data_IF_878076401962
#
_entry.id   IF_878076401962
#
_cell.length_a   1.000
_cell.length_b   1.000
_cell.length_c   1.000
_cell.angle_alpha   90.00
_cell.angle_beta   90.00
_cell.angle_gamma   90.00
#
_symmetry.space_group_name_H-M   'P 1'
#
loop_
_entity.id
_entity.type
_entity.pdbx_description
1 polymer ?
#
# COMPACT_ATOMS: atom_id res chain seq x y z
N UNK A 1 8.24 10.45 16.56
CA UNK A 1 7.46 10.16 15.42
C UNK A 1 5.80 10.85 15.66
N UNK A 2 4.61 11.17 14.71
CA UNK A 2 3.37 11.43 15.20
C UNK A 2 2.36 10.63 15.35
N UNK A 3 1.51 10.27 16.85
CA UNK A 3 0.75 9.71 17.33
C UNK A 3 -0.42 9.37 16.71
N UNK A 4 -0.73 9.87 15.39
CA UNK A 4 -1.34 9.43 14.25
C UNK A 4 -0.95 8.30 13.22
N UNK A 5 0.05 8.01 13.26
CA UNK A 5 0.97 6.66 13.00
C UNK A 5 0.50 5.55 13.71
N UNK A 6 0.38 5.34 14.78
CA UNK A 6 -0.31 4.51 15.81
C UNK A 6 -1.31 4.38 15.56
N UNK A 7 -2.79 5.17 15.82
CA UNK A 7 -3.51 5.20 15.55
C UNK A 7 -4.03 4.56 14.03
N UNK A 8 -3.80 5.10 13.11
CA UNK A 8 -3.67 4.74 11.89
C UNK A 8 -3.19 3.11 11.68
N UNK A 9 -2.34 2.76 12.25
CA UNK A 9 -2.04 0.98 12.29
C UNK A 9 -2.66 0.27 13.43
N UNK A 10 -3.37 0.49 14.21
CA UNK A 10 -4.27 -0.19 14.69
C UNK A 10 -5.52 0.17 14.45
N UNK A 11 -6.03 0.89 13.88
CA UNK A 11 -7.57 0.91 12.82
C UNK A 11 -7.24 -0.54 11.82
N UNK A 12 -5.91 -0.06 10.82
CA UNK A 12 -5.77 -1.13 10.17
C UNK A 12 -6.01 -2.54 10.21
N UNK A 13 -5.62 -3.09 11.96
CA UNK A 13 -5.63 -4.00 12.37
C UNK A 13 -6.52 -4.00 12.52
N UNK A 14 -7.56 -3.22 13.51
CA UNK A 14 -9.32 -3.85 13.47
C UNK A 14 -10.16 -4.01 12.00
N UNK A 15 -9.58 -2.90 11.49
CA UNK A 15 -10.42 -3.38 9.76
C UNK A 15 -9.77 -4.59 9.90
N UNK A 16 -8.77 -5.35 9.22
CA UNK A 16 -8.53 -6.50 8.96
C UNK A 16 -9.03 -7.67 10.17
N UNK A 17 -9.30 -7.20 11.28
CA UNK A 17 -9.76 -8.44 12.08
C UNK A 17 -11.19 -8.55 11.84
N UNK A 18 -12.40 -7.50 11.42
CA UNK A 18 -13.60 -7.76 11.62
C UNK A 18 -13.49 -8.45 10.01
N UNK A 19 -12.53 -8.26 9.00
CA UNK A 19 -12.90 -8.64 7.64
C UNK A 19 -12.67 -10.34 7.80
N UNK A 20 -11.65 -10.73 8.91
CA UNK A 20 -10.89 -12.01 9.30
C UNK A 20 -12.35 -12.64 9.52
N UNK A 21 -13.29 -11.82 10.74
CA UNK A 21 -14.48 -12.69 11.33
C UNK A 21 -15.39 -12.65 10.69
N UNK A 22 -15.55 -11.78 9.46
CA UNK A 22 -16.69 -12.19 8.14
C UNK A 22 -16.00 -13.44 7.41
N UNK A 23 -15.02 -13.37 7.61
CA UNK A 23 -14.64 -14.74 6.21
C UNK A 23 -14.46 -16.40 7.41
N UNK A 24 -14.51 -16.21 8.61
CA UNK A 24 -14.82 -17.07 9.18
C UNK A 24 -16.21 -17.71 9.63
N UNK A 25 -17.17 -16.55 9.87
CA UNK A 25 -18.41 -16.69 9.80
C UNK A 25 -19.47 -16.31 8.54
N UNK A 26 -19.15 -15.93 8.11
CA UNK A 26 -19.97 -15.93 6.38
C UNK A 26 -19.13 -16.85 5.56
N UNK A 27 -19.94 -18.26 5.31
CA UNK A 27 -19.72 -18.98 4.22
C UNK A 27 -20.41 -18.60 3.22
N UNK A 28 -19.75 -17.49 2.44
CA UNK A 28 -20.12 -17.35 1.12
C UNK A 28 -19.25 -17.05 0.32
N UNK A 29 -19.75 -17.04 -1.15
CA UNK A 29 -18.59 -16.72 -2.52
C UNK A 29 -17.93 -15.79 -2.43
N UNK A 30 -18.33 -14.67 -1.10
CA UNK A 30 -16.86 -13.64 -1.51
C UNK A 30 -15.79 -14.06 -0.19
N UNK A 31 -15.99 -15.66 0.49
CA UNK A 31 -14.75 -15.58 1.32
C UNK A 31 -13.38 -15.84 1.13
N UNK A 32 -13.24 -16.24 -0.20
CA UNK A 32 -11.79 -15.61 -0.94
C UNK A 32 -11.27 -14.13 -0.21
N UNK A 33 -11.97 -13.11 -0.91
CA UNK A 33 -12.30 -11.90 -0.61
C UNK A 33 -12.04 -11.22 0.53
N UNK A 34 -12.57 -11.67 1.35
CA UNK A 34 -12.67 -11.34 2.86
C UNK A 34 -11.08 -12.06 3.78
N UNK A 35 -10.68 -13.59 3.24
CA UNK A 35 -9.33 -13.50 3.46
C UNK A 35 -7.83 -12.66 2.92
N UNK A 36 -8.60 -12.70 2.00
CA UNK A 36 -7.38 -11.39 1.28
C UNK A 36 -7.30 -10.11 1.90
N UNK A 37 -8.70 -9.05 2.39
CA UNK A 37 -8.56 -8.47 3.07
C UNK A 37 -8.37 -8.22 4.63
N UNK A 38 -8.23 -9.30 5.36
CA UNK A 38 -8.06 -9.29 6.42
C UNK A 38 -6.84 -9.35 6.60
N UNK A 39 -6.04 -10.33 5.57
CA UNK A 39 -4.56 -10.48 5.21
C UNK A 39 -3.99 -8.54 4.96
N UNK A 40 -4.83 -8.28 4.27
CA UNK A 40 -3.93 -6.76 3.33
C UNK A 40 -4.70 -5.44 5.02
N UNK A 41 -5.07 -6.26 5.49
CA UNK A 41 -5.24 -4.95 6.87
C UNK A 41 -4.32 -5.27 8.08
N UNK A 42 -4.52 -6.63 8.25
CA UNK A 42 -3.09 -6.67 9.23
C UNK A 42 -1.56 -6.87 9.39
N UNK A 43 -1.44 -7.37 8.10
CA UNK A 43 -0.01 -7.43 7.77
C UNK A 43 0.45 -5.58 7.64
N UNK A 44 0.01 -5.21 7.11
CA UNK A 44 0.60 -3.17 7.43
C UNK A 44 0.23 -2.67 8.30
N UNK A 45 -1.35 -3.22 9.37
CA UNK A 45 -0.82 -2.32 10.27
C UNK A 45 -0.05 -2.92 11.29
N UNK A 46 0.31 -4.51 11.69
CA UNK A 46 1.36 -4.53 12.39
C UNK A 46 2.86 -3.88 11.59
N UNK A 47 2.90 -3.78 10.72
CA UNK A 47 4.42 -3.18 10.34
C UNK A 47 4.14 -1.76 10.65
N UNK A 48 3.30 -1.31 10.37
CA UNK A 48 3.14 0.37 10.92
C UNK A 48 3.22 0.60 12.64
N UNK A 49 2.73 -0.44 13.53
CA UNK A 49 2.75 -0.01 15.16
C UNK A 49 4.66 -0.38 15.24
N UNK A 50 4.86 -1.60 14.16
CA UNK A 50 5.85 -1.88 15.13
C UNK A 50 7.02 -1.06 14.43
N UNK A 51 6.81 -0.24 13.45
CA UNK A 51 7.81 0.95 12.96
C UNK A 51 7.43 1.67 14.07
N UNK A 52 6.19 2.45 14.29
CA UNK A 52 6.31 3.33 15.84
C UNK A 52 7.28 3.18 16.60
N UNK A 53 6.91 1.57 16.91
CA UNK A 53 7.63 1.37 18.44
C UNK A 53 8.86 1.57 18.53
N UNK A 54 9.54 1.03 17.50
CA UNK A 54 10.86 0.59 17.42
C UNK A 54 11.50 2.10 17.20
N UNK A 55 11.23 3.79 16.68
CA UNK A 55 11.40 4.58 16.45
C UNK A 55 11.34 5.46 17.72
N UNK A 56 10.07 5.18 18.29
CA UNK A 56 9.53 5.99 19.70
C UNK A 56 10.33 5.46 21.27
N UNK A 57 11.49 4.15 20.67
CA UNK A 57 12.82 3.64 21.73
C UNK A 57 13.74 5.15 22.28
N UNK A 58 13.95 5.11 23.12
CA UNK A 58 15.01 6.06 23.83
C UNK A 58 16.15 5.45 23.25
N UNK A 59 16.50 4.49 23.23
CA UNK A 59 17.95 4.59 22.14
C UNK A 59 18.21 4.66 20.99
N UNK A 60 16.73 4.95 19.71
CA UNK A 60 16.39 5.04 18.63
C UNK A 60 16.39 6.83 18.55
N UNK A 61 16.05 7.53 19.37
CA UNK A 61 15.60 8.58 19.73
C UNK A 61 16.57 9.74 18.72
N UNK A 62 17.89 9.69 19.30
CA UNK A 62 18.76 10.31 18.73
C UNK A 62 19.03 10.29 17.25
N UNK A 63 19.22 8.83 16.57
CA UNK A 63 19.11 8.71 15.39
C UNK A 63 17.83 8.94 14.70
N UNK A 64 16.57 9.24 15.06
CA UNK A 64 15.79 9.76 14.85
C UNK A 64 15.59 11.29 14.50
N UNK A 65 16.01 11.92 15.26
CA UNK A 65 16.35 13.50 15.72
C UNK A 65 17.39 13.81 14.30
N UNK A 66 18.16 13.23 14.49
CA UNK A 66 19.23 13.45 13.11
C UNK A 66 19.31 13.26 11.93
N UNK A 67 18.02 12.17 11.52
CA UNK A 67 17.25 11.99 10.29
C UNK A 67 16.59 13.38 9.87
N UNK A 68 15.79 13.90 10.78
CA UNK A 68 14.61 14.88 10.67
C UNK A 68 15.27 15.83 10.42
N UNK A 69 16.38 16.08 11.40
CA UNK A 69 17.73 17.48 10.80
C UNK A 69 17.52 17.46 9.57
N UNK A 70 18.39 16.21 9.01
CA UNK A 70 18.84 16.05 7.60
C UNK A 70 17.74 16.33 6.48
N UNK A 71 16.40 15.51 6.94
CA UNK A 71 15.26 15.78 6.05
C UNK A 71 15.06 17.14 5.59
N UNK A 72 14.83 17.87 7.13
CA UNK A 72 14.72 19.77 6.72
C UNK A 72 15.59 20.88 6.06
N UNK A 73 16.86 20.25 6.34
CA UNK A 73 18.26 20.94 5.27
C UNK A 73 17.76 19.96 3.79
N UNK A 74 17.79 19.23 3.28
CA UNK A 74 17.69 18.80 2.27
C UNK A 74 16.35 18.97 1.65
N UNK A 75 15.10 19.50 2.21
CA UNK A 75 14.25 20.07 1.84
C UNK A 75 14.26 21.38 1.62
N UNK A 76 14.91 22.35 2.13
CA UNK A 76 14.89 23.76 2.18
C UNK A 76 15.87 24.08 0.46
N UNK A 77 16.59 23.11 0.27
CA UNK A 77 17.71 23.31 -0.80
C UNK A 77 17.03 22.93 -2.17
N UNK A 78 16.43 21.46 -1.74
CA UNK A 78 16.76 20.79 -3.42
C UNK A 78 15.10 20.73 -3.70
N UNK A 79 13.43 21.43 -3.27
CA UNK A 79 12.54 21.62 -2.83
C UNK A 79 11.96 21.29 -4.11
N UNK A 80 11.85 21.92 -5.24
CA UNK A 80 11.04 21.60 -6.27
C UNK A 80 11.90 20.45 -7.15
N UNK A 81 13.14 20.20 -7.29
CA UNK A 81 13.56 18.39 -7.25
C UNK A 81 12.67 17.83 -6.94
N UNK A 82 12.99 17.49 -5.69
CA UNK A 82 12.31 16.60 -4.92
C UNK A 82 10.58 16.27 -4.74
N UNK A 83 9.64 17.54 -5.07
CA UNK A 83 8.68 18.01 -5.35
C UNK A 83 7.78 16.91 -6.78
N UNK A 84 9.23 17.04 -7.46
CA UNK A 84 9.21 16.51 -8.91
C UNK A 84 9.03 14.75 -9.17
N UNK A 85 9.74 14.76 -8.24
CA UNK A 85 10.27 12.96 -7.84
C UNK A 85 8.73 12.47 -7.32
N UNK A 86 8.71 13.23 -6.28
CA UNK A 86 7.61 13.01 -5.10
C UNK A 86 6.19 12.99 -6.02
N UNK A 87 5.79 13.46 -6.54
CA UNK A 87 4.87 13.65 -7.26
C UNK A 87 4.62 12.40 -8.51
N UNK A 88 5.63 12.40 -9.47
CA UNK A 88 6.24 11.05 -10.05
C UNK A 88 5.62 9.42 -9.46
N UNK A 89 6.05 9.73 -7.62
CA UNK A 89 5.57 8.60 -6.98
C UNK A 89 4.46 8.65 -6.67
N UNK A 90 3.79 9.84 -6.46
CA UNK A 90 2.26 9.39 -6.08
C UNK A 90 1.70 8.99 -7.67
N UNK A 91 1.73 9.68 -8.32
CA UNK A 91 0.87 9.09 -9.25
C UNK A 91 1.27 7.91 -9.58
N UNK A 92 2.35 7.12 -9.61
CA UNK A 92 1.99 5.98 -9.67
C UNK A 92 1.74 5.28 -8.43
N UNK A 93 1.35 5.62 -7.24
CA UNK A 93 0.82 4.68 -6.34
C UNK A 93 -0.21 4.83 -6.69
N UNK A 94 -1.26 6.18 -6.79
CA UNK A 94 -2.66 6.51 -7.64
C UNK A 94 -2.81 5.35 -8.49
N UNK A 95 -2.37 5.21 -9.60
CA UNK A 95 -2.36 4.20 -10.54
C UNK A 95 -2.15 2.95 -10.06
N UNK A 96 -1.42 2.51 -9.04
CA UNK A 96 -1.45 1.39 -8.77
C UNK A 96 -3.09 0.47 -7.45
N UNK A 97 -3.33 1.87 -6.84
CA UNK A 97 -4.27 1.70 -5.99
C UNK A 97 -5.50 1.77 -7.02
N UNK A 98 -5.85 2.21 -8.24
CA UNK A 98 -6.94 2.70 -8.94
C UNK A 98 -7.31 1.30 -9.42
N UNK A 99 -6.45 0.46 -10.13
CA UNK A 99 -6.23 -0.41 -10.61
C UNK A 99 -6.59 -2.18 -9.85
N UNK A 100 -5.99 -1.76 -8.53
CA UNK A 100 -6.43 -2.31 -7.07
C UNK A 100 -7.73 -2.45 -6.61
N UNK A 101 -8.49 -1.28 -7.05
CA UNK A 101 -9.69 -1.08 -6.75
C UNK A 101 -10.46 -1.93 -7.99
N UNK A 102 -10.46 -1.20 -8.73
CA UNK A 102 -10.93 -1.98 -10.13
C UNK A 102 -11.28 -3.81 -10.09
N UNK A 103 -10.06 -4.21 -9.52
CA UNK A 103 -10.09 -5.71 -9.42
C UNK A 103 -10.58 -6.06 -8.55
N UNK A 104 -10.82 -5.21 -7.33
CA UNK A 104 -12.03 -5.74 -6.17
C UNK A 104 -13.79 -5.43 -6.70
N UNK A 105 -13.60 -4.40 -6.91
CA UNK A 105 -15.17 -4.34 -8.08
C UNK A 105 -15.57 -5.28 -8.93
N UNK A 106 -14.26 -5.77 -9.93
CA UNK A 106 -14.46 -6.97 -10.59
C UNK A 106 -14.74 -8.09 -10.03
N UNK A 107 -14.00 -8.14 -9.02
CA UNK A 107 -14.05 -9.82 -8.11
C UNK A 107 -15.30 -9.43 -7.54
N UNK A 108 -16.40 -9.22 -7.14
CA UNK A 108 -17.51 -8.81 -6.50
C UNK A 108 -18.10 -8.71 -7.59
N UNK A 109 -18.20 -8.21 -8.94
CA UNK A 109 -19.02 -8.53 -9.89
C UNK A 109 -19.15 -9.79 -10.72
N UNK A 110 -17.87 -10.41 -10.55
CA UNK A 110 -17.87 -11.88 -10.93
C UNK A 110 -18.12 -12.90 -9.94
N UNK A 111 -18.26 -12.41 -8.68
CA UNK A 111 -19.04 -13.19 -7.53
C UNK A 111 -20.66 -13.34 -7.59
N UNK A 112 -20.90 -12.21 -8.25
CA UNK A 112 -22.74 -12.65 -8.36
C UNK A 112 -22.94 -12.50 -10.02
N UNK A 113 -22.27 -13.18 -10.62
CA UNK A 113 -22.21 -14.09 -11.72
C UNK A 113 -23.08 -13.02 -12.86
N UNK A 114 -22.98 -11.15 -12.64
CA UNK A 114 -23.46 -10.37 -13.23
C UNK A 114 -22.54 -10.03 -14.74
N UNK A 115 -22.05 -10.58 -15.05
CA UNK A 115 -20.67 -10.53 -16.26
C UNK A 115 -20.47 -11.74 -16.74
N UNK A 116 -20.07 -11.91 -17.67
CA UNK A 116 -19.78 -13.17 -18.79
C UNK A 116 -18.60 -12.62 -18.49
N UNK A 117 -17.35 -13.79 -18.73
CA UNK A 117 -16.29 -13.52 -18.84
C UNK A 117 -15.27 -12.89 -17.64
N UNK A 118 -15.50 -12.73 -16.87
CA UNK A 118 -15.06 -12.00 -15.95
C UNK A 118 -13.55 -12.30 -15.43
N UNK A 119 -13.44 -13.77 -15.45
CA UNK A 119 -11.91 -14.55 -15.64
C UNK A 119 -10.88 -14.04 -16.39
N UNK A 120 -11.25 -13.78 -17.74
CA UNK A 120 -10.57 -13.08 -18.60
C UNK A 120 -9.72 -11.63 -18.05
N UNK A 121 -10.81 -10.58 -17.54
CA UNK A 121 -10.55 -9.31 -17.39
C UNK A 121 -9.94 -9.30 -15.94
N UNK A 122 -9.91 -10.22 -15.30
CA UNK A 122 -9.14 -10.35 -13.71
C UNK A 122 -7.84 -10.74 -14.31
N UNK A 123 -7.78 -11.68 -15.05
CA UNK A 123 -6.14 -11.94 -15.91
C UNK A 123 -5.56 -10.55 -16.30
N UNK A 124 -6.02 -9.83 -16.98
CA UNK A 124 -5.96 -8.66 -17.76
C UNK A 124 -5.54 -7.68 -16.62
N UNK A 125 -6.73 -7.48 -15.59
CA UNK A 125 -5.93 -6.56 -15.20
C UNK A 125 -5.13 -6.83 -14.20
N UNK A 126 -4.81 -8.51 -13.63
CA UNK A 126 -3.50 -8.62 -12.63
C UNK A 126 -2.34 -8.70 -13.67
N UNK A 127 -2.25 -8.76 -15.13
CA UNK A 127 -1.11 -8.79 -16.06
C UNK A 127 -0.79 -6.93 -16.11
N UNK A 128 -1.70 -6.50 -15.81
CA UNK A 128 -1.28 -4.56 -15.94
C UNK A 128 -0.74 -4.19 -14.85
N UNK A 129 -1.31 -4.81 -13.39
CA UNK A 129 -0.41 -4.55 -12.38
C UNK A 129 1.35 -5.18 -12.13
N UNK A 130 1.36 -6.03 -12.95
CA UNK A 130 2.37 -6.63 -13.25
C UNK A 130 3.03 -5.80 -13.75
N UNK A 131 2.90 -5.99 -15.16
CA UNK A 131 3.44 -4.81 -16.02
C UNK A 131 3.94 -3.25 -15.54
N UNK A 132 2.88 -2.64 -14.83
CA UNK A 132 3.55 -1.30 -14.26
C UNK A 132 4.13 -1.23 -13.31
N UNK A 133 3.99 -2.68 -12.64
CA UNK A 133 5.54 -3.15 -11.65
C UNK A 133 6.51 -3.24 -12.07
N UNK A 134 6.71 -3.67 -12.97
CA UNK A 134 8.30 -4.39 -13.57
C UNK A 134 8.30 -2.62 -14.25
N UNK A 135 7.67 -2.20 -15.05
CA UNK A 135 8.01 -0.83 -16.13
C UNK A 135 8.26 0.69 -14.80
N UNK A 136 8.04 0.18 -13.78
CA UNK A 136 8.32 1.30 -12.39
C UNK A 136 10.05 0.61 -12.22
N UNK A 137 10.23 -0.32 -12.18
CA UNK A 137 11.51 -1.02 -11.57
C UNK A 137 12.85 -0.57 -13.00
N UNK A 138 12.01 -1.19 -14.01
CA UNK A 138 12.78 -0.57 -15.53
C UNK A 138 13.80 0.88 -15.61
N UNK A 139 12.41 1.58 -15.45
CA UNK A 139 12.04 3.08 -15.43
C UNK A 139 13.42 3.40 -14.56
N UNK A 140 13.34 3.14 -13.09
CA UNK A 140 14.33 3.65 -11.95
C UNK A 140 15.66 2.88 -12.59
N UNK A 141 15.70 1.77 -12.94
CA UNK A 141 17.01 1.27 -13.11
C UNK A 141 18.00 1.98 -14.18
N UNK A 142 17.02 2.27 -15.18
CA UNK A 142 17.26 3.12 -16.19
C UNK A 142 17.69 4.34 -15.84
N UNK A 143 17.43 5.12 -15.04
CA UNK A 143 17.60 6.44 -14.28
C UNK A 143 18.85 6.44 -13.88
N UNK A 144 19.27 5.12 -12.50
CA UNK A 144 20.38 4.78 -11.79
C UNK A 144 21.14 4.77 -12.73
N UNK A 145 21.14 4.27 -13.76
CA UNK A 145 22.47 4.20 -14.74
C UNK A 145 22.63 5.16 -15.31
N UNK A 146 22.02 5.98 -15.58
CA UNK A 146 22.12 7.40 -16.26
C UNK A 146 22.61 8.74 -15.32
N UNK A 147 22.33 8.64 -14.02
CA UNK A 147 23.27 9.58 -13.06
C UNK A 147 23.56 8.94 -12.24
#
# INVERSE_FOLDING_TARGET
MKKTMLTAGLAYILAGVVFLLCGIFLDTKLNGLFWGLAGGGIAPGLAMVYRYVYWTLPQNSAKYAEKMEEETINLRDERKEKLRNQSGRYAYILGLVTVSISILVVSVLSSLELIENANLLLFYLAGYVIFQYIAGILIFRRLERKY
#
